data_IF_817995587886
#
_entry.id   IF_817995587886
#
_cell.length_a   1.000
_cell.length_b   1.000
_cell.length_c   1.000
_cell.angle_alpha   90.00
_cell.angle_beta   90.00
_cell.angle_gamma   90.00
#
_symmetry.space_group_name_H-M   'P 1'
#
loop_
_entity.id
_entity.type
_entity.pdbx_description
1 polymer ?
#
# COMPACT_ATOMS: atom_id res chain seq x y z
N UNK A 1 -14.39 38.44 46.37
CA UNK A 1 -13.71 37.51 46.48
C UNK A 1 -14.25 36.02 46.09
N UNK A 2 -13.86 35.41 45.45
CA UNK A 2 -14.63 34.06 44.60
C UNK A 2 -15.29 34.60 43.27
N UNK A 3 -14.64 35.15 42.38
CA UNK A 3 -14.58 35.00 40.98
C UNK A 3 -13.37 34.74 40.24
N UNK A 4 -12.99 33.42 40.90
CA UNK A 4 -11.75 32.64 39.79
C UNK A 4 -11.88 31.40 40.22
N UNK A 5 -12.76 30.67 39.48
CA UNK A 5 -12.81 29.63 39.20
C UNK A 5 -13.40 28.37 38.06
N UNK A 6 -14.02 29.64 36.81
CA UNK A 6 -14.53 28.82 35.90
C UNK A 6 -13.96 28.49 34.40
N UNK A 7 -12.45 29.42 34.57
CA UNK A 7 -11.76 29.49 33.16
C UNK A 7 -10.74 28.19 33.43
N UNK A 8 -10.88 27.52 34.22
CA UNK A 8 -9.23 26.34 34.45
C UNK A 8 -10.05 24.74 34.24
N UNK A 9 -11.27 24.89 34.11
CA UNK A 9 -11.90 23.38 33.94
C UNK A 9 -11.74 23.08 32.47
N UNK A 10 -12.26 24.24 31.36
CA UNK A 10 -12.52 24.12 29.65
C UNK A 10 -11.28 23.86 29.32
N UNK A 11 -10.05 24.05 29.81
CA UNK A 11 -8.54 24.21 29.11
C UNK A 11 -7.86 22.77 29.80
N UNK A 12 -8.27 21.91 30.46
CA UNK A 12 -8.04 20.66 30.95
C UNK A 12 -8.55 19.49 30.34
N UNK A 13 -9.91 19.97 30.12
CA UNK A 13 -10.18 18.61 29.25
C UNK A 13 -9.97 18.55 27.36
N UNK A 14 -9.19 19.59 27.02
CA UNK A 14 -8.95 19.50 25.62
C UNK A 14 -7.74 18.69 25.58
N UNK A 15 -6.83 18.35 26.56
CA UNK A 15 -5.66 18.12 26.53
C UNK A 15 -5.93 16.26 26.89
N UNK A 16 -6.64 15.47 26.91
CA UNK A 16 -6.83 14.24 27.21
C UNK A 16 -7.10 13.44 26.50
N UNK A 17 -7.90 13.27 25.25
CA UNK A 17 -7.98 12.89 24.35
C UNK A 17 -7.38 13.11 22.68
N UNK A 18 -5.97 13.78 22.73
CA UNK A 18 -5.37 13.72 21.84
C UNK A 18 -4.45 12.34 21.59
N UNK A 19 -5.73 11.26 20.79
CA UNK A 19 -5.18 10.07 20.52
C UNK A 19 -4.45 10.35 18.95
N UNK A 20 -3.14 9.72 19.32
CA UNK A 20 -2.13 9.93 18.52
C UNK A 20 -2.76 9.23 17.06
N UNK A 21 -2.58 9.58 15.89
CA UNK A 21 -2.84 9.32 14.41
C UNK A 21 -2.22 7.79 14.23
N UNK A 22 -1.35 7.61 14.64
CA UNK A 22 -0.49 6.18 15.18
C UNK A 22 -0.36 5.45 16.07
N UNK A 23 -0.87 5.62 16.94
CA UNK A 23 -0.66 5.62 18.28
C UNK A 23 -0.10 3.97 18.50
N UNK A 24 -0.55 3.03 18.04
CA UNK A 24 -0.16 1.76 18.44
C UNK A 24 1.30 0.99 16.63
N UNK A 25 0.91 1.46 15.46
CA UNK A 25 1.43 0.94 15.14
C UNK A 25 3.46 2.30 14.95
N UNK A 26 3.07 3.65 15.72
CA UNK A 26 4.30 4.38 16.19
C UNK A 26 5.03 3.38 17.18
N UNK A 27 4.23 2.84 18.04
CA UNK A 27 4.84 2.33 19.56
C UNK A 27 5.78 1.27 18.61
N UNK A 28 5.04 0.32 17.95
CA UNK A 28 5.49 -0.43 17.22
C UNK A 28 7.14 -0.37 16.31
N UNK A 29 6.58 0.83 15.54
CA UNK A 29 7.75 1.37 14.77
C UNK A 29 9.09 2.05 15.59
N UNK A 30 8.46 2.72 16.85
CA UNK A 30 9.57 3.01 18.12
C UNK A 30 10.78 2.19 18.13
N UNK A 31 9.82 1.04 18.80
CA UNK A 31 10.94 -0.14 18.90
C UNK A 31 11.44 -0.92 17.66
N UNK A 32 10.92 -0.78 16.80
CA UNK A 32 11.66 -1.48 15.68
C UNK A 32 13.05 -1.09 15.51
N UNK A 33 14.13 -1.75 14.54
CA UNK A 33 15.71 -1.58 14.37
C UNK A 33 14.91 -0.15 13.46
N UNK A 34 14.38 -0.18 12.46
CA UNK A 34 13.82 0.84 11.35
C UNK A 34 14.37 2.35 12.04
N UNK A 35 13.30 2.37 13.35
CA UNK A 35 13.32 3.60 13.74
C UNK A 35 15.03 3.89 14.88
N UNK A 36 15.40 2.78 15.48
CA UNK A 36 16.59 3.07 16.34
C UNK A 36 17.64 3.54 15.32
N UNK A 37 17.60 3.11 14.54
CA UNK A 37 18.84 3.97 13.22
C UNK A 37 19.10 5.68 13.61
N UNK A 38 17.71 6.02 14.40
CA UNK A 38 17.83 7.49 14.11
C UNK A 38 17.93 7.60 15.76
N UNK A 39 18.16 6.72 16.39
CA UNK A 39 18.46 6.80 18.05
C UNK A 39 20.11 7.75 18.19
N UNK A 40 20.04 8.72 19.17
CA UNK A 40 21.16 9.74 19.87
C UNK A 40 22.48 8.46 20.43
N UNK A 41 21.83 7.21 20.59
CA UNK A 41 22.97 6.29 21.33
C UNK A 41 23.10 5.28 19.84
N UNK A 42 24.63 6.03 19.93
CA UNK A 42 25.71 4.67 18.98
C UNK A 42 25.99 3.71 19.53
N UNK A 43 24.98 2.40 20.76
CA UNK A 43 25.45 1.19 20.48
C UNK A 43 24.36 0.72 20.57
N UNK A 44 23.26 1.49 20.37
CA UNK A 44 21.87 1.27 19.30
C UNK A 44 21.64 1.07 18.21
N UNK A 45 21.92 2.00 17.77
CA UNK A 45 22.06 2.33 16.79
C UNK A 45 23.15 1.87 14.95
N UNK A 46 24.63 1.81 15.35
CA UNK A 46 25.21 0.14 14.61
C UNK A 46 24.59 -1.14 14.60
N UNK A 47 23.71 -1.17 15.69
CA UNK A 47 23.62 -2.90 15.69
C UNK A 47 22.66 -2.92 15.00
N UNK A 48 21.31 -1.66 14.87
CA UNK A 48 20.20 -1.71 14.08
C UNK A 48 20.58 -1.50 12.45
N UNK A 49 21.51 -0.88 12.45
CA UNK A 49 21.91 -0.20 11.23
C UNK A 49 22.44 -1.71 10.20
N UNK A 50 23.50 -2.84 11.04
CA UNK A 50 23.74 -3.79 10.43
C UNK A 50 22.53 -4.81 10.21
N UNK A 51 21.77 -4.69 10.95
CA UNK A 51 20.46 -5.82 11.04
C UNK A 51 19.75 -5.20 10.03
N UNK A 52 19.22 -3.83 9.65
CA UNK A 52 18.20 -3.54 8.51
C UNK A 52 19.10 -4.09 7.16
N UNK A 53 20.58 -3.00 6.97
CA UNK A 53 20.87 -3.67 6.31
C UNK A 53 21.35 -4.78 5.45
N UNK A 54 21.26 -5.93 6.40
CA UNK A 54 20.97 -7.31 6.19
C UNK A 54 19.78 -7.57 6.21
N UNK A 55 18.84 -7.06 6.35
CA UNK A 55 17.30 -7.46 6.38
C UNK A 55 17.12 -7.39 4.70
N UNK A 56 17.25 -5.93 4.41
CA UNK A 56 17.12 -5.53 3.07
C UNK A 56 18.04 -6.09 2.11
N UNK A 57 19.00 -6.53 1.92
CA UNK A 57 20.46 -7.67 1.56
C UNK A 57 19.61 -9.00 1.21
N UNK A 58 19.38 -9.53 2.39
CA UNK A 58 18.33 -11.08 2.41
C UNK A 58 17.38 -10.80 1.39
N UNK A 59 16.19 -10.09 1.37
CA UNK A 59 14.89 -9.99 0.76
C UNK A 59 15.63 -9.81 -0.66
N UNK A 60 16.07 -8.66 -1.15
CA UNK A 60 17.01 -9.25 -2.87
C UNK A 60 17.14 -10.02 -2.82
N UNK A 61 18.52 -10.50 -1.85
CA UNK A 61 19.31 -12.25 -2.34
C UNK A 61 17.72 -13.48 -2.94
N UNK A 62 17.00 -13.34 -2.10
CA UNK A 62 15.61 -14.07 -2.18
C UNK A 62 14.86 -13.62 -3.34
N UNK A 63 14.84 -12.62 -3.94
CA UNK A 63 14.54 -12.30 -5.07
C UNK A 63 14.94 -12.74 -5.91
N UNK A 64 16.47 -12.44 -6.01
CA UNK A 64 17.24 -13.10 -6.87
C UNK A 64 17.70 -14.56 -7.00
N UNK A 65 17.22 -15.33 -5.99
CA UNK A 65 17.25 -16.76 -5.91
C UNK A 65 16.07 -17.21 -6.23
N UNK A 66 15.01 -17.29 -5.64
CA UNK A 66 13.87 -17.55 -6.56
C UNK A 66 13.55 -17.37 -8.00
N UNK A 67 14.25 -16.17 -8.04
CA UNK A 67 13.90 -16.10 -10.03
C UNK A 67 14.72 -16.28 -10.56
N UNK A 68 15.94 -16.64 -10.79
CA UNK A 68 17.02 -17.42 -11.39
C UNK A 68 17.96 -18.69 -10.78
N UNK A 69 17.90 -18.98 -9.79
CA UNK A 69 18.31 -20.25 -9.07
C UNK A 69 16.79 -21.75 -8.78
N UNK A 70 15.63 -21.18 -8.64
CA UNK A 70 14.44 -22.28 -8.43
C UNK A 70 14.35 -22.82 -9.97
N UNK A 71 14.57 -23.66 -10.05
CA UNK A 71 14.19 -24.74 -11.51
C UNK A 71 12.63 -24.51 -12.26
N UNK A 72 12.31 -24.15 -13.11
CA UNK A 72 10.83 -24.35 -12.98
C UNK A 72 10.61 -24.09 -14.88
N UNK A 73 10.00 -24.59 -15.56
CA UNK A 73 9.79 -24.81 -16.68
C UNK A 73 8.23 -23.57 -16.70
N UNK A 74 8.57 -22.34 -18.19
CA UNK A 74 7.63 -21.37 -17.76
C UNK A 74 6.25 -21.82 -17.65
N UNK A 75 5.55 -21.22 -17.46
CA UNK A 75 4.06 -21.73 -16.44
C UNK A 75 3.67 -22.73 -16.13
N UNK A 76 5.11 -23.52 -15.50
CA UNK A 76 4.36 -24.37 -14.54
C UNK A 76 4.68 -24.14 -12.99
N UNK A 77 3.80 -24.86 -12.48
CA UNK A 77 3.41 -24.76 -11.15
C UNK A 77 4.99 -24.31 -10.50
N UNK A 78 6.15 -24.70 -10.19
CA UNK A 78 7.50 -24.27 -9.68
C UNK A 78 7.53 -23.04 -10.48
N UNK A 79 7.66 -22.57 -11.07
CA UNK A 79 8.05 -21.35 -11.69
C UNK A 79 6.66 -20.55 -11.21
N UNK A 80 5.68 -20.33 -11.31
CA UNK A 80 4.53 -19.32 -10.83
C UNK A 80 4.82 -19.43 -9.60
N UNK A 81 4.90 -20.50 -9.07
CA UNK A 81 5.30 -20.73 -7.10
C UNK A 81 6.86 -19.46 -6.82
N UNK A 82 7.87 -20.06 -7.45
CA UNK A 82 8.60 -18.81 -7.51
C UNK A 82 8.92 -17.61 -7.40
N UNK A 83 7.68 -17.06 -8.69
CA UNK A 83 8.04 -15.70 -9.26
C UNK A 83 7.03 -15.48 -8.33
N UNK A 84 6.15 -15.68 -7.52
CA UNK A 84 5.24 -15.45 -6.44
C UNK A 84 6.10 -14.88 -4.98
N UNK A 85 6.97 -16.14 -4.80
CA UNK A 85 8.06 -15.36 -3.50
C UNK A 85 8.85 -14.43 -3.96
N UNK A 86 9.38 -14.41 -5.00
CA UNK A 86 10.31 -13.71 -5.74
C UNK A 86 10.02 -11.99 -5.15
N UNK A 87 8.77 -12.01 -6.49
CA UNK A 87 7.98 -10.56 -6.39
C UNK A 87 7.82 -10.00 -4.95
N UNK A 88 7.25 -10.96 -4.14
CA UNK A 88 6.93 -10.15 -3.18
C UNK A 88 7.84 -9.71 -2.08
N UNK A 89 8.88 -10.63 -2.13
CA UNK A 89 10.24 -10.40 -1.70
C UNK A 89 11.26 -9.01 -2.09
N UNK A 90 11.13 -8.54 -3.21
CA UNK A 90 11.25 -7.69 -3.45
C UNK A 90 10.70 -6.27 -3.14
N UNK A 91 9.29 -6.51 -3.27
CA UNK A 91 8.84 -5.65 -2.78
C UNK A 91 8.34 -5.10 -1.41
N UNK A 92 8.85 -5.97 -0.61
CA UNK A 92 8.97 -6.00 0.88
C UNK A 92 10.21 -5.29 1.25
N UNK A 93 11.33 -5.49 0.56
CA UNK A 93 12.24 -5.19 0.50
C UNK A 93 12.34 -3.38 0.39
N UNK A 94 11.38 -3.11 -1.01
CA UNK A 94 11.42 -1.56 -1.26
C UNK A 94 10.28 -0.78 0.50
N UNK A 95 9.63 -1.92 0.52
CA UNK A 95 9.01 -1.31 1.94
C UNK A 95 9.63 -0.97 3.14
N UNK A 96 11.05 -2.00 3.35
CA UNK A 96 11.79 -1.87 4.48
C UNK A 96 12.84 -0.98 4.18
N UNK A 97 13.11 -0.33 3.18
CA UNK A 97 13.63 0.94 2.81
C UNK A 97 12.84 2.36 2.46
N UNK A 98 11.61 2.02 3.04
CA UNK A 98 11.05 3.01 2.83
C UNK A 98 10.64 3.61 4.78
N UNK A 99 10.30 2.70 5.44
CA UNK A 99 10.71 2.19 6.15
C UNK A 99 11.86 2.64 7.59
N UNK A 100 13.13 2.30 6.87
CA UNK A 100 14.55 3.14 7.12
C UNK A 100 14.35 4.70 6.42
N UNK A 101 13.85 5.27 5.60
CA UNK A 101 13.50 6.19 5.39
C UNK A 101 12.71 7.28 6.11
N UNK A 102 12.04 6.75 6.64
CA UNK A 102 10.47 7.08 7.59
C UNK A 102 11.38 7.15 8.90
N UNK A 103 11.84 6.73 9.70
CA UNK A 103 12.79 6.25 10.56
C UNK A 103 14.05 7.59 10.88
N UNK A 104 14.55 7.49 9.88
CA UNK A 104 15.75 8.72 9.62
C UNK A 104 15.07 10.27 10.08
N UNK A 105 13.95 9.78 8.93
CA UNK A 105 12.98 11.87 8.57
C UNK A 105 12.57 12.11 9.68
N UNK A 106 12.38 11.05 10.69
CA UNK A 106 11.25 11.19 11.54
C UNK A 106 9.93 11.47 11.10
N UNK A 107 9.56 11.09 10.05
CA UNK A 107 8.36 11.95 9.02
C UNK A 107 6.97 11.02 9.86
N UNK A 108 6.58 10.42 10.54
CA UNK A 108 6.06 10.06 11.18
C UNK A 108 5.54 11.54 12.20
N UNK A 109 6.02 11.84 12.92
CA UNK A 109 6.69 12.55 14.17
C UNK A 109 5.71 14.26 13.04
N UNK A 110 6.52 14.58 12.20
CA UNK A 110 6.38 15.28 11.27
C UNK A 110 5.09 15.63 10.97
N UNK A 111 4.08 14.10 10.38
CA UNK A 111 3.26 14.08 9.84
C UNK A 111 1.73 14.19 10.83
N UNK A 112 2.69 14.29 12.18
CA UNK A 112 0.87 14.17 12.96
C UNK A 112 0.94 15.99 13.98
N UNK A 113 2.04 16.20 13.42
CA UNK A 113 2.39 17.78 13.86
C UNK A 113 1.44 18.45 12.65
N UNK A 114 1.93 18.24 11.35
CA UNK A 114 1.39 18.79 10.27
C UNK A 114 -0.17 18.32 10.15
N UNK A 115 -0.61 17.46 10.29
CA UNK A 115 -2.20 17.35 10.40
C UNK A 115 -2.52 18.13 11.55
N UNK A 116 -2.23 17.98 12.89
CA UNK A 116 -2.88 18.84 13.99
C UNK A 116 -2.39 20.17 13.71
N UNK A 117 -1.54 20.88 12.53
CA UNK A 117 -1.63 22.37 12.40
C UNK A 117 -2.60 22.46 11.22
N UNK A 118 -3.08 21.36 10.31
CA UNK A 118 -4.04 21.54 9.48
C UNK A 118 -5.21 21.67 10.20
N UNK A 119 -5.52 20.59 10.98
CA UNK A 119 -6.92 21.06 12.17
C UNK A 119 -7.23 21.75 13.01
N UNK A 120 -6.15 22.94 13.64
CA UNK A 120 -6.16 23.92 13.82
C UNK A 120 -7.21 25.00 12.73
N UNK A 121 -7.05 24.87 11.60
CA UNK A 121 -7.50 25.63 10.60
C UNK A 121 -8.71 25.37 10.21
N UNK A 122 -9.67 24.26 10.97
CA UNK A 122 -10.80 24.05 10.16
C UNK A 122 -11.83 24.60 11.07
N UNK A 123 -12.64 25.44 10.47
CA UNK A 123 -13.83 25.72 10.69
C UNK A 123 -14.62 25.38 11.67
N UNK A 124 -15.03 24.27 11.63
CA UNK A 124 -15.49 22.98 12.64
C UNK A 124 -14.26 22.02 13.40
N UNK A 125 -14.04 23.14 14.70
CA UNK A 125 -13.16 22.53 15.41
C UNK A 125 -12.99 21.15 16.01
N UNK A 126 -14.37 20.38 15.92
CA UNK A 126 -14.49 19.10 16.27
C UNK A 126 -15.44 18.16 15.59
N UNK A 127 -15.33 17.21 14.63
CA UNK A 127 -15.80 16.65 14.11
C UNK A 127 -15.57 14.54 14.45
N UNK A 128 -16.55 14.58 15.55
CA UNK A 128 -16.26 13.49 16.10
C UNK A 128 -16.22 12.50 15.29
N UNK A 129 -17.03 11.66 14.29
CA UNK A 129 -17.41 10.92 13.09
C UNK A 129 -16.04 10.67 12.32
N UNK A 130 -15.49 11.82 11.95
CA UNK A 130 -14.27 11.94 11.37
C UNK A 130 -12.86 12.13 11.73
N UNK A 131 -13.35 12.18 13.29
CA UNK A 131 -11.94 12.30 13.92
C UNK A 131 -11.62 11.10 14.44
N UNK A 132 -12.72 10.06 14.38
CA UNK A 132 -12.81 8.39 14.93
C UNK A 132 -11.85 7.97 13.93
N UNK A 133 -10.20 7.45 14.63
CA UNK A 133 -9.59 6.38 14.01
C UNK A 133 -10.26 5.06 13.98
N UNK A 134 -10.30 4.54 15.20
CA UNK A 134 -10.93 3.21 15.47
C UNK A 134 -11.08 2.26 14.58
N UNK A 135 -12.35 2.31 13.90
CA UNK A 135 -12.48 0.98 12.48
C UNK A 135 -11.64 1.13 11.34
N UNK A 136 -11.00 2.56 11.57
CA UNK A 136 -10.10 2.09 10.48
C UNK A 136 -8.51 1.63 11.06
N UNK A 137 -8.25 1.66 12.19
CA UNK A 137 -7.15 0.92 12.61
C UNK A 137 -7.43 -0.58 12.88
N UNK A 138 -8.59 -0.99 13.20
CA UNK A 138 -9.32 -2.45 13.71
C UNK A 138 -8.96 -3.30 12.58
N UNK A 139 -9.55 -2.10 11.28
CA UNK A 139 -9.29 -2.55 9.43
C UNK A 139 -8.10 -2.85 9.05
N UNK A 140 -7.43 -1.90 9.61
CA UNK A 140 -5.66 -1.93 9.08
C UNK A 140 -5.31 -2.96 9.78
N UNK A 141 -5.16 -3.33 11.07
CA UNK A 141 -4.44 -4.17 11.74
C UNK A 141 -4.68 -6.09 11.90
N UNK A 142 -5.93 -5.92 12.03
CA UNK A 142 -6.98 -7.41 11.49
C UNK A 142 -6.39 -7.73 9.77
N UNK A 143 -6.39 -7.31 9.05
CA UNK A 143 -5.70 -7.49 7.41
C UNK A 143 -4.17 -7.68 7.55
N UNK A 144 -3.54 -6.76 8.22
CA UNK A 144 -2.28 -6.60 8.16
C UNK A 144 -1.52 -8.13 9.33
N UNK A 145 -2.35 -8.71 10.19
CA UNK A 145 -2.18 -9.49 11.12
C UNK A 145 -2.37 -10.89 9.91
N UNK A 146 -3.27 -10.42 8.89
CA UNK A 146 -3.61 -11.52 8.39
C UNK A 146 -2.75 -12.08 7.34
N UNK A 147 -2.59 -11.37 7.00
CA UNK A 147 -1.34 -10.90 5.41
C UNK A 147 0.44 -11.50 6.71
N UNK A 148 -0.06 -11.24 7.47
CA UNK A 148 1.82 -11.51 8.74
C UNK A 148 1.44 -13.33 9.03
N UNK A 149 0.11 -13.71 9.32
CA UNK A 149 0.06 -15.14 9.57
C UNK A 149 0.14 -16.00 8.17
N UNK A 150 -0.25 -15.32 6.95
CA UNK A 150 0.11 -15.85 5.61
C UNK A 150 1.40 -16.48 5.33
N UNK A 151 2.23 -15.16 5.57
CA UNK A 151 3.94 -15.34 5.71
C UNK A 151 4.43 -16.34 6.15
N UNK A 152 3.99 -16.29 7.59
CA UNK A 152 4.75 -17.46 8.57
C UNK A 152 4.14 -18.94 8.42
N UNK A 153 2.60 -19.06 8.21
CA UNK A 153 2.09 -20.20 7.73
C UNK A 153 2.89 -21.08 7.20
N UNK A 154 2.96 -20.39 5.47
CA UNK A 154 3.52 -20.74 4.34
C UNK A 154 4.86 -20.92 4.42
N UNK A 155 5.57 -20.14 4.95
CA UNK A 155 7.16 -20.56 5.58
C UNK A 155 7.52 -21.51 6.96
N UNK A 156 7.01 -21.77 8.02
CA UNK A 156 7.05 -22.83 8.35
C UNK A 156 6.12 -24.04 7.87
N UNK A 157 5.70 -24.13 7.03
CA UNK A 157 4.97 -25.19 6.45
C UNK A 157 6.12 -25.95 5.13
N UNK A 158 6.81 -24.77 4.45
CA UNK A 158 8.05 -25.30 3.64
C UNK A 158 8.78 -25.79 4.41
N UNK A 159 9.84 -25.26 5.72
CA UNK A 159 10.48 -25.33 6.31
C UNK A 159 10.26 -26.77 7.14
N UNK A 160 9.07 -27.57 7.57
CA UNK A 160 8.88 -28.42 8.18
C UNK A 160 9.08 -29.60 6.85
N UNK A 161 8.69 -29.43 5.37
CA UNK A 161 8.87 -30.09 4.60
C UNK A 161 10.51 -30.49 3.99
N UNK A 162 11.47 -29.27 4.65
CA UNK A 162 12.61 -28.97 4.12
C UNK A 162 12.57 -28.78 2.66
N UNK A 163 11.53 -27.71 2.21
CA UNK A 163 11.10 -27.67 0.72
C UNK A 163 11.50 -25.78 0.72
N UNK A 164 12.54 -25.10 -0.27
CA UNK A 164 12.07 -23.69 -0.46
C UNK A 164 11.12 -23.55 -1.01
N UNK A 165 10.12 -23.94 -2.12
CA UNK A 165 9.06 -24.56 -2.72
C UNK A 165 8.58 -25.64 -3.24
N UNK A 166 7.38 -25.97 -2.99
CA UNK A 166 6.63 -27.13 -2.82
C UNK A 166 6.92 -27.71 -4.37
N UNK A 167 6.89 -26.97 -5.51
CA UNK A 167 7.12 -27.32 -6.76
C UNK A 167 8.54 -28.09 -7.17
N UNK A 168 9.42 -27.84 -6.28
CA UNK A 168 11.12 -28.15 -6.60
C UNK A 168 11.01 -29.75 -5.87
N UNK A 169 12.02 -30.13 -6.81
CA UNK A 169 12.09 -32.02 -6.50
C UNK A 169 13.64 -32.24 -6.00
N UNK A 170 14.48 -31.54 -5.77
CA UNK A 170 15.98 -31.17 -6.20
C UNK A 170 15.97 -31.03 -4.33
N UNK A 171 16.09 -31.70 -3.74
CA UNK A 171 16.36 -31.45 -2.12
C UNK A 171 18.05 -31.75 -2.36
N UNK A 172 18.76 -30.21 -1.80
CA UNK A 172 19.77 -30.51 -1.12
C UNK A 172 20.41 -28.66 -1.39
N UNK A 173 19.68 -27.80 -0.39
CA UNK A 173 20.22 -26.29 -0.71
C UNK A 173 20.08 -26.07 1.07
N UNK A 174 21.59 -25.47 1.41
CA UNK A 174 21.33 -25.15 2.73
C UNK A 174 20.02 -23.59 3.25
N UNK A 175 19.66 -23.30 1.90
CA UNK A 175 18.36 -22.10 1.73
C UNK A 175 17.27 -22.73 2.58
N UNK A 176 16.65 -23.76 2.47
CA UNK A 176 15.22 -24.00 2.96
C UNK A 176 15.24 -23.37 4.47
N UNK A 177 16.67 -23.21 5.04
CA UNK A 177 16.82 -22.74 6.72
C UNK A 177 16.58 -21.44 6.64
N UNK A 178 17.46 -21.07 5.38
CA UNK A 178 17.59 -19.27 5.94
C UNK A 178 16.28 -18.34 4.90
N UNK A 179 15.57 -19.39 4.21
CA UNK A 179 13.83 -18.61 3.50
C UNK A 179 13.37 -18.53 4.83
N UNK A 180 12.74 -19.45 5.67
CA UNK A 180 11.34 -18.78 6.67
C UNK A 180 12.04 -17.85 6.99
N UNK A 181 13.35 -17.37 7.58
CA UNK A 181 13.73 -16.12 8.11
C UNK A 181 13.40 -14.73 7.29
N UNK A 182 14.11 -15.14 5.96
CA UNK A 182 13.67 -14.16 5.02
C UNK A 182 11.90 -13.73 5.11
N UNK A 183 11.09 -14.46 4.67
CA UNK A 183 9.72 -14.61 4.81
C UNK A 183 9.11 -14.07 5.72
N UNK A 184 9.62 -13.98 7.47
CA UNK A 184 9.02 -13.78 8.15
C UNK A 184 9.67 -12.03 8.26
N UNK A 185 10.76 -11.93 7.81
CA UNK A 185 11.24 -10.50 7.96
C UNK A 185 10.38 -9.49 6.77
N UNK A 186 9.99 -10.32 5.84
CA UNK A 186 9.58 -9.66 4.96
C UNK A 186 8.13 -9.19 5.15
N UNK A 187 7.33 -9.91 6.00
CA UNK A 187 6.01 -10.34 6.63
C UNK A 187 5.93 -9.40 7.72
N UNK A 188 6.97 -9.39 8.51
CA UNK A 188 6.99 -7.93 9.55
C UNK A 188 7.11 -6.96 8.58
N UNK A 189 7.80 -6.42 7.72
CA UNK A 189 7.88 -5.12 7.13
C UNK A 189 6.73 -4.88 6.56
N UNK A 190 5.82 -5.40 5.95
CA UNK A 190 4.43 -5.55 5.18
C UNK A 190 3.36 -5.02 6.45
N UNK A 191 3.87 -5.91 7.80
CA UNK A 191 3.01 -5.43 9.47
C UNK A 191 3.03 -4.04 9.52
N UNK A 192 4.31 -3.62 9.88
CA UNK A 192 4.57 -2.18 10.20
C UNK A 192 4.22 -1.22 8.98
N UNK A 193 4.66 -0.92 7.59
CA UNK A 193 4.11 -0.24 7.00
C UNK A 193 3.23 0.19 6.05
N UNK A 194 2.14 -1.45 5.94
CA UNK A 194 1.21 -0.31 5.40
C UNK A 194 0.14 -0.46 6.05
N UNK A 195 -0.20 -0.98 7.24
CA UNK A 195 -1.37 0.14 7.99
C UNK A 195 -0.46 1.66 7.98
N UNK A 196 0.93 2.04 8.80
CA UNK A 196 1.25 3.24 9.00
C UNK A 196 1.10 4.33 7.22
N UNK A 197 1.05 3.47 6.08
CA UNK A 197 0.89 3.89 4.91
C UNK A 197 -0.72 4.58 4.57
N UNK A 198 -1.26 3.41 5.10
CA UNK A 198 -2.69 3.42 5.31
C UNK A 198 -4.08 4.84 5.60
N UNK A 199 -3.02 4.81 7.30
CA UNK A 199 -3.21 5.42 7.97
C UNK A 199 -2.91 7.30 7.52
N UNK A 200 -1.82 7.42 7.06
CA UNK A 200 -1.26 8.97 7.03
C UNK A 200 -2.59 9.28 5.92
N UNK A 201 -2.60 8.43 5.30
CA UNK A 201 -2.96 8.73 3.53
C UNK A 201 -4.50 8.95 3.72
N UNK A 202 -5.32 8.09 4.21
CA UNK A 202 -6.66 8.52 4.62
C UNK A 202 -7.18 9.35 5.32
N UNK A 203 -6.02 10.03 6.65
CA UNK A 203 -5.89 11.18 7.62
C UNK A 203 -5.77 11.84 6.94
N UNK A 204 -5.20 12.80 5.58
CA UNK A 204 -4.82 13.63 4.58
C UNK A 204 -6.10 13.66 3.94
N UNK A 205 -6.88 12.52 3.77
CA UNK A 205 -8.04 12.22 2.69
C UNK A 205 -9.07 12.93 3.51
N UNK A 206 -9.51 12.55 4.45
CA UNK A 206 -10.28 12.89 5.28
C UNK A 206 -10.19 14.40 5.81
N UNK A 207 -9.24 15.27 5.74
CA UNK A 207 -8.63 16.60 6.12
C UNK A 207 -9.06 17.09 4.54
N UNK A 208 -9.31 16.69 3.02
CA UNK A 208 -9.83 17.10 2.51
C UNK A 208 -11.37 17.56 2.13
N UNK A 209 -12.29 15.72 2.68
CA UNK A 209 -13.38 15.59 2.66
C UNK A 209 -14.40 16.55 3.98
N UNK A 210 -13.41 16.70 4.91
CA UNK A 210 -14.45 18.03 5.37
C UNK A 210 -13.85 19.60 5.01
N UNK A 211 -13.06 19.84 4.03
CA UNK A 211 -12.79 20.71 3.72
C UNK A 211 -13.69 21.36 2.35
N UNK A 212 -13.98 20.31 1.70
CA UNK A 212 -14.85 19.77 0.33
C UNK A 212 -16.27 20.57 1.63
N UNK A 213 -16.41 19.45 2.70
CA UNK A 213 -18.07 19.81 3.01
C UNK A 213 -18.06 21.22 4.00
N UNK A 214 -17.19 21.82 4.40
CA UNK A 214 -17.29 23.05 4.94
C UNK A 214 -17.75 24.10 3.84
N UNK A 215 -16.68 23.98 2.83
CA UNK A 215 -16.52 24.84 1.37
C UNK A 215 -17.93 24.51 1.06
N UNK A 216 -18.31 24.18 0.65
CA UNK A 216 -20.01 23.33 -0.40
C UNK A 216 -21.08 24.20 1.14
N UNK A 217 -20.78 24.08 2.55
CA UNK A 217 -21.50 24.37 3.21
C UNK A 217 -21.97 25.68 3.27
N UNK A 218 -20.85 26.64 3.16
CA UNK A 218 -19.96 27.49 3.06
C UNK A 218 -20.84 28.11 2.16
N UNK A 219 -20.66 27.39 1.09
CA UNK A 219 -21.22 28.03 -0.13
C UNK A 219 -22.95 28.46 -0.09
N UNK A 220 -23.48 27.21 0.61
CA UNK A 220 -24.86 27.07 0.82
C UNK A 220 -25.44 28.15 1.66
N UNK A 221 -24.44 28.63 2.43
CA UNK A 221 -24.88 29.78 3.32
C UNK A 221 -24.77 30.92 3.14
N UNK A 222 -24.07 31.00 1.47
CA UNK A 222 -23.42 32.47 0.61
C UNK A 222 -22.27 33.16 1.48
N UNK A 223 -21.65 32.80 2.58
CA UNK A 223 -20.70 33.38 3.20
C UNK A 223 -19.55 33.59 1.99
N UNK A 224 -19.51 33.14 1.55
CA UNK A 224 -18.66 32.67 0.22
C UNK A 224 -18.09 33.99 -0.37
N UNK A 225 -19.16 34.96 -0.30
CA UNK A 225 -19.17 36.35 -0.97
C UNK A 225 -18.56 36.88 0.05
N UNK A 226 -17.98 36.81 1.16
CA UNK A 226 -17.07 37.66 2.25
C UNK A 226 -15.68 37.52 1.77
N UNK A 227 -14.77 38.28 1.29
CA UNK A 227 -13.47 38.23 1.27
C UNK A 227 -12.46 37.61 2.54
N UNK A 228 -13.00 37.77 3.40
CA UNK A 228 -12.15 37.49 4.69
C UNK A 228 -12.64 35.42 4.57
N UNK A 229 -13.47 35.65 4.23
CA UNK A 229 -13.60 33.72 4.26
C UNK A 229 -13.08 33.23 3.15
N UNK A 230 -13.05 33.78 2.02
CA UNK A 230 -12.52 32.99 1.06
C UNK A 230 -11.07 33.33 1.06
N UNK A 231 -10.57 34.17 1.86
CA UNK A 231 -9.37 33.91 2.18
C UNK A 231 -8.68 33.15 2.85
N UNK A 232 -9.30 32.91 3.85
CA UNK A 232 -9.09 31.88 4.88
C UNK A 232 -9.61 30.24 4.40
N UNK A 233 -9.99 30.01 3.38
CA UNK A 233 -9.97 28.36 2.30
C UNK A 233 -9.04 28.78 1.76
N UNK A 234 -8.82 29.72 1.03
CA UNK A 234 -7.52 29.99 0.49
C UNK A 234 -6.22 29.65 1.12
N UNK A 235 -5.91 30.20 2.28
CA UNK A 235 -4.88 29.38 3.04
C UNK A 235 -4.58 28.26 3.57
N UNK A 236 -6.00 28.04 3.87
CA UNK A 236 -5.72 26.27 4.08
C UNK A 236 -5.57 25.41 2.92
N UNK A 237 -6.19 25.61 1.68
CA UNK A 237 -6.15 25.12 0.76
C UNK A 237 -4.71 24.83 0.43
N UNK A 238 -4.02 25.76 0.24
CA UNK A 238 -2.86 26.02 0.09
C UNK A 238 -1.78 24.70 0.99
N UNK A 239 -1.96 24.72 2.15
CA UNK A 239 -1.50 24.23 3.40
C UNK A 239 -1.69 22.34 3.20
N UNK A 240 -2.97 22.43 2.34
CA UNK A 240 -3.24 20.86 1.99
C UNK A 240 -2.46 20.19 0.99
N UNK A 241 -2.90 21.08 -0.24
CA UNK A 241 -2.24 20.79 -1.29
C UNK A 241 -0.50 21.11 -1.06
N UNK A 242 0.31 21.83 -0.56
CA UNK A 242 1.10 21.50 0.21
C UNK A 242 1.78 20.28 0.57
N UNK A 243 1.23 19.91 2.04
CA UNK A 243 1.30 18.88 2.41
C UNK A 243 0.80 17.35 1.82
N UNK A 244 -0.39 17.44 1.00
CA UNK A 244 -0.04 16.05 -0.11
C UNK A 244 0.78 15.67 -1.07
N UNK A 245 0.56 16.59 -1.91
CA UNK A 245 1.69 16.70 -3.03
C UNK A 245 2.99 16.57 -1.94
N UNK A 246 3.53 17.11 -1.27
CA UNK A 246 5.26 16.43 -0.45
C UNK A 246 4.84 15.12 0.24
N UNK A 247 3.73 14.64 0.72
CA UNK A 247 3.56 12.99 1.02
C UNK A 247 3.75 12.35 -0.49
N UNK A 248 3.09 12.96 -1.52
CA UNK A 248 2.72 12.06 -2.47
C UNK A 248 4.00 11.96 -3.65
N UNK A 249 5.19 12.92 -3.66
CA UNK A 249 6.71 12.88 -3.96
C UNK A 249 7.57 11.99 -3.68
N UNK A 250 7.40 12.10 -2.13
CA UNK A 250 7.93 11.60 -1.28
C UNK A 250 8.00 10.34 -1.78
N UNK A 251 7.18 9.60 -1.75
CA UNK A 251 6.25 8.24 -1.81
C UNK A 251 6.23 7.74 -3.30
N UNK A 252 6.77 8.92 -4.47
CA UNK A 252 7.28 8.34 -5.40
C UNK A 252 7.72 7.22 -6.04
N UNK A 253 9.20 7.05 -5.72
CA UNK A 253 10.32 5.86 -6.02
C UNK A 253 9.46 4.54 -5.37
N UNK A 254 8.83 4.53 -3.83
CA UNK A 254 8.31 3.44 -3.50
C UNK A 254 7.46 2.83 -4.95
N UNK A 255 6.05 4.38 -4.84
CA UNK A 255 5.02 3.53 -5.73
C UNK A 255 4.78 3.04 -6.88
N UNK A 256 6.49 3.48 -7.65
CA UNK A 256 6.58 3.19 -8.97
C UNK A 256 6.76 1.80 -8.72
N UNK A 257 7.73 1.02 -7.96
CA UNK A 257 7.52 -0.60 -7.78
C UNK A 257 7.24 -1.19 -7.11
N UNK A 258 7.02 -1.32 -5.64
CA UNK A 258 6.12 -1.80 -4.61
C UNK A 258 5.06 -2.32 -5.30
N UNK A 259 4.04 -1.34 -5.87
CA UNK A 259 2.53 -1.85 -6.10
C UNK A 259 2.56 -3.04 -7.25
N UNK A 260 3.83 -2.87 -8.16
CA UNK A 260 3.84 -3.56 -9.53
C UNK A 260 4.17 -4.67 -9.08
N UNK A 261 5.34 -4.81 -8.18
CA UNK A 261 5.49 -6.23 -7.42
C UNK A 261 4.20 -7.02 -6.75
N UNK A 262 3.25 -6.28 -5.99
CA UNK A 262 2.82 -7.04 -5.21
C UNK A 262 1.84 -7.59 -6.02
N UNK A 263 1.15 -6.86 -7.27
CA UNK A 263 0.56 -7.68 -8.66
C UNK A 263 0.88 -8.56 -9.16
N UNK A 264 1.96 -8.63 -9.62
CA UNK A 264 2.35 -9.52 -10.07
C UNK A 264 2.65 -10.92 -9.43
N UNK A 265 3.03 -10.83 -7.71
CA UNK A 265 2.75 -11.71 -6.65
C UNK A 265 1.31 -12.09 -6.41
N UNK A 266 0.60 -11.13 -6.62
CA UNK A 266 -0.89 -11.44 -6.82
C UNK A 266 -1.30 -12.56 -7.85
N UNK A 267 -0.74 -12.05 -9.00
CA UNK A 267 -1.00 -12.66 -10.40
C UNK A 267 -0.67 -14.21 -10.31
N UNK A 268 0.58 -14.12 -10.19
CA UNK A 268 1.23 -15.87 -9.88
C UNK A 268 0.14 -16.38 -8.60
N UNK A 269 0.02 -16.02 -7.26
CA UNK A 269 -0.95 -16.99 -6.75
C UNK A 269 -2.29 -17.05 -7.14
N UNK A 270 -3.12 -16.09 -8.01
CA UNK A 270 -3.96 -16.50 -8.99
C UNK A 270 -3.99 -17.63 -9.67
N UNK A 271 -3.14 -17.29 -10.41
CA UNK A 271 -2.65 -18.45 -12.01
C UNK A 271 -2.64 -19.81 -11.28
N UNK A 272 -1.86 -19.61 -9.83
CA UNK A 272 -1.46 -21.14 -9.06
C UNK A 272 -2.61 -21.82 -8.49
N UNK A 273 -3.38 -21.53 -8.36
CA UNK A 273 -4.85 -21.59 -7.28
C UNK A 273 -5.83 -22.19 -8.65
N UNK A 274 -5.78 -21.13 -9.63
CA UNK A 274 -6.32 -21.55 -10.66
C UNK A 274 -5.96 -22.81 -12.02
N UNK A 275 -5.04 -22.74 -11.79
CA UNK A 275 -4.60 -24.06 -12.94
C UNK A 275 -4.35 -25.77 -12.30
N UNK A 276 -3.21 -25.05 -11.30
CA UNK A 276 -2.80 -26.23 -10.20
C UNK A 276 -3.27 -26.49 -9.20
N UNK A 277 -4.93 -26.15 -8.57
CA UNK A 277 -5.40 -26.47 -7.46
C UNK A 277 -5.33 -28.24 -6.97
N UNK A 278 -4.96 -29.05 -8.07
CA UNK A 278 -5.05 -30.58 -7.49
C UNK A 278 -3.44 -31.11 -7.85
N UNK A 279 -2.73 -30.04 -7.73
CA UNK A 279 -0.93 -30.65 -7.62
C UNK A 279 -0.89 -30.37 -6.13
N UNK A 280 -1.26 -29.09 -4.91
CA UNK A 280 -0.11 -29.07 -3.99
C UNK A 280 -1.54 -30.13 -3.02
N UNK A 281 -0.39 -30.37 -1.90
CA UNK A 281 -1.38 -31.06 -0.49
C UNK A 281 -2.25 -29.92 -0.36
N UNK A 282 -3.56 -30.45 0.43
CA UNK A 282 -4.61 -29.45 0.75
C UNK A 282 -4.58 -28.52 1.68
N UNK A 283 -3.12 -28.85 2.49
CA UNK A 283 -2.72 -27.67 3.62
C UNK A 283 -1.68 -26.66 2.74
N UNK A 284 -1.63 -27.24 1.82
CA UNK A 284 -0.50 -26.17 1.01
C UNK A 284 -1.17 -25.23 0.31
N UNK A 285 -2.35 -25.79 -0.49
CA UNK A 285 -3.77 -24.98 -1.12
C UNK A 285 -4.19 -23.81 -0.38
N UNK A 286 -4.39 -24.16 0.57
CA UNK A 286 -5.09 -23.16 1.80
C UNK A 286 -3.86 -22.27 2.08
N UNK A 287 -2.98 -22.34 1.99
CA UNK A 287 -1.28 -21.58 2.05
C UNK A 287 -1.58 -20.55 0.87
N UNK A 288 -1.76 -20.94 -0.47
CA UNK A 288 -2.17 -20.91 -1.73
C UNK A 288 -3.13 -19.34 -1.85
N UNK A 289 -4.41 -20.17 -0.96
CA UNK A 289 -5.74 -19.27 -1.29
C UNK A 289 -5.26 -18.08 -0.26
N UNK A 290 -4.98 -18.29 0.78
CA UNK A 290 -4.40 -17.10 1.79
C UNK A 290 -3.39 -16.23 1.08
N UNK A 291 -2.67 -16.57 0.02
CA UNK A 291 -1.85 -15.95 -0.64
C UNK A 291 -2.06 -15.08 -1.90
N UNK A 292 -3.43 -15.37 -1.96
CA UNK A 292 -4.84 -14.49 -2.91
C UNK A 292 -5.34 -13.18 -2.55
N UNK A 293 -5.45 -13.81 -0.53
CA UNK A 293 -6.33 -12.69 -0.08
C UNK A 293 -4.95 -11.91 0.05
N UNK A 294 -4.31 -12.18 1.09
CA UNK A 294 -3.06 -11.40 1.00
C UNK A 294 -2.59 -10.43 0.18
N UNK A 295 -2.52 -10.83 -1.11
CA UNK A 295 -1.74 -9.98 -2.59
C UNK A 295 -3.05 -8.72 -2.57
N UNK A 296 -3.99 -9.30 -2.90
CA UNK A 296 -5.32 -8.50 -2.94
C UNK A 296 -4.87 -7.27 -1.49
N UNK A 297 -4.87 -7.61 -0.71
CA UNK A 297 -4.71 -6.85 0.73
C UNK A 297 -3.74 -5.77 0.43
N UNK A 298 -2.25 -6.15 0.25
CA UNK A 298 -1.38 -5.31 -0.15
C UNK A 298 -1.51 -4.24 -1.44
N UNK A 299 -2.12 -5.11 -1.99
CA UNK A 299 -1.99 -4.34 -3.53
C UNK A 299 -2.93 -3.13 -3.00
N UNK A 300 -4.34 -3.49 -2.15
CA UNK A 300 -5.30 -2.92 -1.97
C UNK A 300 -4.54 -1.39 -0.86
N UNK A 301 -4.26 -1.99 -0.15
CA UNK A 301 -3.46 -1.01 0.87
C UNK A 301 -2.32 0.24 0.45
N UNK A 302 -1.28 -0.19 -0.75
CA UNK A 302 -0.87 0.62 -1.50
C UNK A 302 -1.33 1.21 -2.11
N UNK A 303 -2.33 1.11 -2.75
CA UNK A 303 -2.58 1.93 -3.69
C UNK A 303 -3.88 3.09 -3.81
N UNK A 304 -5.08 1.97 -3.06
CA UNK A 304 -6.23 2.71 -2.76
C UNK A 304 -6.10 4.18 -1.76
N UNK A 305 -5.67 3.73 -0.53
CA UNK A 305 -5.45 5.36 -0.02
C UNK A 305 -4.76 6.73 -1.04
N UNK A 306 -3.92 6.66 -1.45
CA UNK A 306 -3.36 7.37 -2.87
C UNK A 306 -4.27 7.53 -3.22
N UNK A 307 -4.62 6.99 -4.27
CA UNK A 307 -5.98 7.13 -4.97
C UNK A 307 -6.99 7.89 -4.30
N UNK A 308 -7.43 7.65 -3.45
CA UNK A 308 -8.94 8.25 -2.40
C UNK A 308 -8.09 9.92 -2.26
N UNK A 309 -6.75 9.83 -2.05
CA UNK A 309 -6.46 11.89 -1.97
C UNK A 309 -6.39 12.26 -3.19
N UNK A 310 -5.96 11.43 -4.09
CA UNK A 310 -6.51 12.16 -5.59
C UNK A 310 -8.11 12.01 -5.90
N UNK A 311 -9.07 11.59 -5.44
CA UNK A 311 -10.08 12.04 -5.42
C UNK A 311 -10.72 13.24 -4.59
N UNK A 312 -10.61 12.87 -3.67
CA UNK A 312 -10.83 14.05 -2.56
C UNK A 312 -10.27 15.53 -2.76
N UNK A 313 -9.16 15.76 -3.73
CA UNK A 313 -8.07 16.74 -4.25
C UNK A 313 -9.11 17.52 -5.33
N UNK A 314 -9.23 16.10 -6.31
CA UNK A 314 -10.60 16.37 -7.39
C UNK A 314 -11.64 17.00 -7.25
N UNK A 315 -12.44 16.52 -5.59
CA UNK A 315 -13.47 16.88 -5.12
C UNK A 315 -13.96 18.22 -5.15
N UNK A 316 -12.67 18.41 -4.80
CA UNK A 316 -12.31 20.40 -4.64
C UNK A 316 -12.57 21.50 -5.43
N UNK A 317 -12.36 20.73 -6.47
CA UNK A 317 -12.16 21.33 -7.86
C UNK A 317 -13.90 21.64 -8.26
N UNK A 318 -14.78 20.60 -8.15
CA UNK A 318 -16.37 20.28 -8.09
C UNK A 318 -16.87 21.38 -7.73
N UNK A 319 -17.30 21.19 -5.98
CA UNK A 319 -16.98 22.16 -5.14
C UNK A 319 -17.30 23.50 -5.76
N UNK A 320 -16.13 23.91 -6.33
CA UNK A 320 -15.80 25.12 -6.82
C UNK A 320 -16.61 25.77 -7.87
N UNK A 321 -16.58 24.89 -9.09
CA UNK A 321 -17.67 24.78 -10.07
C UNK A 321 -18.67 25.01 -10.04
N UNK A 322 -19.32 23.99 -9.00
CA UNK A 322 -20.87 24.12 -8.15
C UNK A 322 -21.41 24.90 -8.15
N UNK A 323 -20.63 26.60 -7.23
CA UNK A 323 -21.05 27.65 -7.23
C UNK A 323 -21.25 28.72 -7.89
N UNK A 324 -22.61 28.62 -7.63
CA UNK A 324 -22.88 29.55 -8.70
C UNK A 324 -22.80 31.06 -8.56
N UNK A 325 -22.72 31.64 -6.57
CA UNK A 325 -22.78 32.85 -6.21
C UNK A 325 -21.28 33.24 -6.09
N UNK A 326 -20.23 32.39 -6.70
CA UNK A 326 -18.88 32.73 -6.83
C UNK A 326 -18.55 33.07 -8.33
N UNK A 327 -19.89 32.29 -9.11
CA UNK A 327 -19.39 32.38 -10.47
C UNK A 327 -20.27 33.77 -10.83
N UNK A 328 -21.03 34.78 -10.28
CA UNK A 328 -22.17 35.63 -10.65
C UNK A 328 -21.23 36.83 -9.70
N UNK A 329 -19.96 36.64 -9.37
CA UNK A 329 -19.82 37.58 -7.63
C UNK A 329 -18.99 38.72 -8.62
N UNK A 330 -19.88 40.10 -8.62
CA UNK A 330 -19.23 41.01 -9.52
C UNK A 330 -18.02 41.91 -8.73
N UNK A 331 -17.40 41.41 -7.49
CA UNK A 331 -16.21 41.64 -6.49
C UNK A 331 -15.06 41.26 -7.44
N UNK A 332 -14.19 41.95 -7.59
CA UNK A 332 -13.21 41.61 -8.80
C UNK A 332 -11.87 40.57 -7.64
N UNK A 333 -12.00 41.27 -6.32
CA UNK A 333 -11.28 40.58 -5.10
C UNK A 333 -11.39 39.41 -5.16
N UNK A 334 -12.86 39.05 -5.05
CA UNK A 334 -13.30 37.94 -4.48
C UNK A 334 -13.44 36.95 -5.71
N UNK A 335 -13.71 37.36 -7.13
CA UNK A 335 -13.40 36.47 -8.30
C UNK A 335 -12.05 35.96 -8.46
N UNK A 336 -10.91 36.51 -8.22
CA UNK A 336 -9.73 36.24 -8.65
C UNK A 336 -9.38 35.67 -7.42
N UNK A 337 -9.57 35.68 -6.23
CA UNK A 337 -9.42 34.77 -5.43
C UNK A 337 -10.03 33.07 -5.41
N UNK A 338 -11.15 33.16 -5.97
CA UNK A 338 -12.16 31.98 -6.36
C UNK A 338 -11.52 31.61 -7.82
N UNK A 339 -10.92 32.01 -8.28
CA UNK A 339 -10.35 31.66 -9.42
C UNK A 339 -8.47 31.28 -9.25
N UNK A 340 -8.10 31.57 -8.69
CA UNK A 340 -6.72 31.04 -8.09
C UNK A 340 -7.12 29.80 -7.17
N UNK A 341 -8.20 29.52 -6.24
CA UNK A 341 -8.51 28.37 -5.75
C UNK A 341 -8.83 27.29 -6.69
N UNK A 342 -9.63 27.54 -7.92
CA UNK A 342 -9.88 26.57 -8.87
C UNK A 342 -8.33 26.18 -9.48
N UNK A 343 -7.99 27.12 -9.79
CA UNK A 343 -6.70 26.86 -10.81
C UNK A 343 -5.84 26.34 -10.24
N UNK A 344 -5.43 26.01 -8.78
CA UNK A 344 -4.74 25.31 -7.94
C UNK A 344 -5.40 23.95 -7.59
N UNK A 345 -6.89 23.88 -7.71
CA UNK A 345 -7.21 22.77 -7.57
C UNK A 345 -7.30 21.93 -8.80
N UNK A 346 -7.19 22.34 -10.12
CA UNK A 346 -7.42 21.75 -11.18
C UNK A 346 -5.98 21.51 -12.06
N UNK A 347 -5.08 21.96 -11.05
CA UNK A 347 -2.82 22.02 -11.63
C UNK A 347 -2.34 21.86 -10.63
N UNK A 348 -2.54 21.64 -9.56
CA UNK A 348 -1.49 21.28 -8.36
C UNK A 348 -1.38 20.25 -8.05
N UNK A 349 -2.13 19.31 -8.64
CA UNK A 349 -1.98 17.82 -8.30
C UNK A 349 -0.92 16.97 -8.67
N UNK A 350 0.08 16.66 -7.79
CA UNK A 350 1.56 15.54 -7.88
C UNK A 350 0.42 14.56 -7.82
N UNK A 351 0.84 13.19 -8.56
CA UNK A 351 0.19 12.21 -8.83
C UNK A 351 1.05 10.83 -9.07
N UNK A 352 1.37 9.85 -8.20
CA UNK A 352 2.10 9.16 -8.10
C UNK A 352 1.84 8.02 -8.84
N UNK A 353 2.62 7.66 -9.89
CA UNK A 353 2.89 6.59 -10.87
C UNK A 353 3.11 5.18 -10.70
N UNK A 354 2.76 4.35 -11.11
CA UNK A 354 3.32 3.27 -11.30
C UNK A 354 3.94 2.70 -12.62
N UNK A 355 5.20 2.19 -12.28
CA UNK A 355 6.53 1.76 -13.11
C UNK A 355 6.14 3.37 -14.64
N UNK A 356 6.23 4.47 -14.35
CA UNK A 356 5.85 5.64 -14.69
C UNK A 356 4.91 5.32 -15.80
N UNK A 357 4.28 4.20 -16.13
CA UNK A 357 2.96 3.95 -17.05
C UNK A 357 1.67 4.34 -17.14
N UNK A 358 1.25 4.59 -15.52
CA UNK A 358 -0.28 4.81 -14.79
C UNK A 358 -0.45 5.41 -13.51
N UNK A 359 -1.21 6.25 -13.60
CA UNK A 359 -1.22 7.30 -12.51
C UNK A 359 -2.20 6.81 -11.29
N UNK A 360 -2.19 6.54 -10.38
CA UNK A 360 -2.84 5.87 -8.92
C UNK A 360 -3.78 6.67 -8.87
N UNK A 361 -4.69 6.18 -10.09
CA UNK A 361 -6.62 7.06 -9.41
C UNK A 361 -7.17 5.77 -9.20
N UNK A 362 -8.24 6.31 -9.11
CA UNK A 362 -9.61 4.99 -8.37
C UNK A 362 -9.95 4.16 -9.05
N UNK A 363 -9.89 4.89 -10.54
CA UNK A 363 -10.86 4.28 -11.75
C UNK A 363 -9.69 3.56 -12.12
N UNK A 364 -8.04 3.95 -12.43
CA UNK A 364 -6.95 2.85 -13.06
C UNK A 364 -6.63 1.64 -12.05
N UNK A 365 -6.61 1.61 -11.03
CA UNK A 365 -6.72 0.95 -9.91
C UNK A 365 -7.76 0.06 -10.45
N UNK A 366 -8.85 0.40 -10.34
CA UNK A 366 -10.16 -0.77 -11.14
C UNK A 366 -9.51 -1.36 -12.22
N UNK A 367 -9.48 -0.48 -13.25
CA UNK A 367 -8.85 -1.33 -14.29
C UNK A 367 -7.88 -1.97 -14.41
N UNK A 368 -7.20 -1.78 -13.55
CA UNK A 368 -5.59 -2.71 -13.01
C UNK A 368 -6.09 -4.28 -12.62
N UNK A 369 -6.89 -4.22 -11.62
CA UNK A 369 -7.80 -5.74 -11.07
C UNK A 369 -8.51 -6.55 -12.30
N UNK A 370 -9.19 -5.55 -13.11
CA UNK A 370 -10.10 -6.03 -14.43
C UNK A 370 -8.36 -6.57 -15.17
N UNK A 371 -7.36 -6.29 -15.95
CA UNK A 371 -6.86 -6.02 -16.62
C UNK A 371 -5.94 -7.87 -16.13
N UNK A 372 -5.55 -7.78 -14.82
CA UNK A 372 -5.25 -8.84 -13.86
C UNK A 372 -6.10 -10.12 -14.08
N UNK A 373 -7.56 -9.95 -14.44
CA UNK A 373 -8.82 -11.22 -14.37
C UNK A 373 -7.96 -11.66 -16.08
N UNK A 374 -7.71 -10.72 -16.96
CA UNK A 374 -7.68 -11.40 -17.86
C UNK A 374 -6.61 -11.87 -18.62
N UNK A 375 -5.39 -11.24 -17.88
CA UNK A 375 -3.88 -12.11 -17.69
C UNK A 375 -4.28 -13.38 -17.50
N UNK A 376 -4.61 -13.57 -15.86
CA UNK A 376 -4.86 -15.22 -15.47
C UNK A 376 -5.59 -15.88 -16.91
N UNK A 377 -6.89 -15.48 -17.69
CA UNK A 377 -7.49 -16.28 -18.24
C UNK A 377 -6.36 -16.50 -19.95
N UNK A 378 -5.33 -15.72 -20.27
CA UNK A 378 -4.48 -15.29 -21.29
C UNK A 378 -3.40 -16.88 -20.60
N UNK A 379 -3.17 -16.56 -19.38
CA UNK A 379 -2.10 -17.35 -19.18
C UNK A 379 -2.53 -18.91 -18.77
N UNK A 380 -3.39 -19.13 -18.42
CA UNK A 380 -4.48 -20.55 -18.54
C UNK A 380 -4.62 -21.30 -20.00
N UNK A 381 -5.19 -20.10 -20.66
CA UNK A 381 -5.02 -20.69 -22.31
C UNK A 381 -3.73 -20.39 -22.69
N UNK A 382 -2.86 -20.08 -22.39
CA UNK A 382 -1.68 -20.15 -23.43
C UNK A 382 -0.62 -21.98 -22.57
N UNK A 383 -1.17 -21.89 -21.19
CA UNK A 383 -0.69 -23.44 -20.54
C UNK A 383 -1.44 -24.67 -21.11
N UNK A 384 -2.59 -24.46 -21.29
CA UNK A 384 -3.80 -25.67 -22.09
C UNK A 384 -3.17 -25.67 -23.26
N UNK A 385 -2.75 -24.74 -24.09
CA UNK A 385 -2.32 -24.83 -25.59
C UNK A 385 -1.27 -25.71 -25.37
N UNK A 386 -0.28 -25.24 -24.81
CA UNK A 386 1.04 -25.68 -24.28
C UNK A 386 1.19 -27.11 -24.07
N UNK A 387 0.45 -27.46 -23.14
CA UNK A 387 0.02 -29.15 -22.86
C UNK A 387 -0.17 -29.61 -23.57
N UNK A 388 -1.54 -28.79 -24.58
CA UNK A 388 -1.86 -29.93 -25.52
C UNK A 388 -1.25 -29.98 -26.48
N UNK A 389 -0.41 -29.52 -27.51
CA UNK A 389 0.73 -29.63 -28.30
C UNK A 389 1.48 -31.01 -27.55
N UNK A 390 1.75 -30.67 -26.59
CA UNK A 390 3.23 -31.40 -25.95
C UNK A 390 2.55 -32.86 -25.61
N UNK A 391 0.92 -33.28 -25.70
CA UNK A 391 0.21 -34.29 -25.74
C UNK A 391 -0.38 -34.86 -27.27
N UNK A 392 -0.11 -34.32 -27.67
CA UNK A 392 -0.12 -34.27 -29.51
C UNK A 392 1.00 -34.98 -30.23
N UNK A 393 1.94 -34.24 -29.90
CA UNK A 393 3.40 -34.92 -30.13
C UNK A 393 3.81 -36.45 -29.31
N UNK A 394 3.49 -36.03 -28.14
CA UNK A 394 3.77 -37.65 -27.49
C UNK A 394 2.84 -38.58 -28.20
N UNK A 395 1.62 -38.65 -28.40
CA UNK A 395 0.68 -39.64 -29.35
C UNK A 395 1.28 -39.69 -30.55
N UNK A 396 1.81 -38.96 -31.18
CA UNK A 396 1.87 -38.90 -32.55
C UNK A 396 3.85 -39.12 -32.56
N UNK A 397 4.37 -39.68 -31.53
CA UNK A 397 5.68 -40.35 -31.12
C UNK A 397 5.15 -42.06 -30.62
N UNK A 398 4.36 -42.28 -29.82
CA UNK A 398 3.68 -43.69 -29.78
C UNK A 398 3.65 -43.97 -30.94
N UNK A 399 2.75 -43.28 -31.65
CA UNK A 399 2.01 -43.73 -32.84
C UNK A 399 3.36 -44.60 -33.56
N UNK A 400 4.40 -43.40 -34.08
CA UNK A 400 5.65 -43.74 -35.07
C UNK A 400 6.24 -44.88 -34.36
N UNK A 401 6.73 -45.28 -32.77
CA UNK A 401 7.34 -46.35 -32.23
C UNK A 401 6.48 -47.60 -32.32
N UNK A 402 4.85 -47.52 -32.50
CA UNK A 402 4.37 -48.67 -32.33
C UNK A 402 4.24 -49.54 -33.87
N UNK A 403 4.91 -48.71 -35.05
CA UNK A 403 4.42 -48.66 -36.17
C UNK A 403 5.80 -49.89 -36.55
N UNK A 404 6.88 -48.94 -35.76
CA UNK A 404 8.13 -49.58 -36.05
C UNK A 404 8.71 -51.13 -35.44
N UNK A 405 7.93 -51.29 -34.42
CA UNK A 405 7.81 -52.83 -33.96
C UNK A 405 6.90 -53.53 -34.45
N UNK A 406 5.85 -53.46 -35.32
CA UNK A 406 5.32 -54.14 -36.47
C UNK A 406 6.11 -54.90 -37.28
N UNK A 407 7.06 -53.91 -37.76
CA UNK A 407 7.74 -54.30 -38.82
C UNK A 407 9.17 -55.38 -38.71
N UNK A 408 9.10 -55.94 -37.34
CA UNK A 408 9.90 -56.59 -37.06
C UNK A 408 9.77 -58.34 -37.27
#
# INVERSE_FOLDING_TARGET
MVLVNMEHSENDQNHENDRRIFSFFHFFHIYSPFYLLSSPHRLLRYPALILTVATVLLMIFRFYWMLWQVPGEFLSFSWAEAKMFGFISMESAILTMALIRMGWTKSLERSEKNLANLRTLRVEKCQKKKDDYRILYCRAFISNCFVFCTFTLTSVYLAVHRDVTEGDSKHSSWYWIIDPIIAILCGYSNFLFLPIHALRAHAVTREFEIFNEELEKTDKEKKLANLSVIREYGARQIKLFEYANFLTERMERFMTWAPALAILSFLMATYIVTEFSSKPPVLYLICMIAWIISGFIISFALMYPVAFIQEAMSQTARVLLNSTILQECDEPLIFENYRMLLDRSLHNRSTNNVLHVFCVTRKNVERLFFTHSILIIVMVYVYSLDEGIGKGFEEIGKLIMMKGNATG
#
